data_IF_072521502691
#
_entry.id   IF_072521502691
#
_cell.length_a   1.000
_cell.length_b   1.000
_cell.length_c   1.000
_cell.angle_alpha   90.00
_cell.angle_beta   90.00
_cell.angle_gamma   90.00
#
_symmetry.space_group_name_H-M   'P 1'
#
loop_
_entity.id
_entity.type
_entity.pdbx_description
1 polymer ?
#
# COMPACT_ATOMS: atom_id res chain seq x y z
N UNK A 1 -14.41 -8.37 4.26
CA UNK A 1 -13.28 -7.95 3.69
C UNK A 1 -12.23 -8.90 4.72
N UNK A 2 -10.97 -9.03 4.13
CA UNK A 2 -10.96 -10.27 4.76
C UNK A 2 -9.53 -9.95 5.70
N UNK A 3 -10.03 -9.38 7.10
CA UNK A 3 -9.22 -9.46 7.80
C UNK A 3 -8.13 -10.09 8.67
N UNK A 4 -7.11 -9.76 8.25
CA UNK A 4 -5.75 -10.55 8.47
C UNK A 4 -5.05 -10.52 9.75
N UNK A 5 -6.36 -10.85 11.06
CA UNK A 5 -6.15 -10.23 12.14
C UNK A 5 -6.48 -11.53 12.62
N UNK A 6 -5.95 -12.39 13.48
CA UNK A 6 -6.37 -13.84 14.45
C UNK A 6 -6.46 -13.45 15.92
N UNK A 7 -7.32 -13.97 16.47
CA UNK A 7 -8.27 -13.84 17.52
C UNK A 7 -7.85 -14.96 18.72
N UNK A 8 -7.09 -14.54 19.71
CA UNK A 8 -6.65 -14.85 21.21
C UNK A 8 -7.94 -14.87 22.08
N UNK A 9 -8.81 -16.08 21.59
CA UNK A 9 -10.07 -16.14 22.35
C UNK A 9 -9.90 -15.95 24.56
N UNK A 10 -9.09 -16.63 24.45
CA UNK A 10 -8.62 -16.74 26.20
C UNK A 10 -8.98 -15.22 26.71
N UNK A 11 -7.83 -13.67 26.08
CA UNK A 11 -8.02 -12.37 26.01
C UNK A 11 -9.03 -11.52 25.45
N UNK A 12 -9.62 -12.47 24.08
CA UNK A 12 -10.23 -11.54 23.27
C UNK A 12 -10.08 -10.75 22.95
N UNK A 13 -8.54 -10.56 22.36
CA UNK A 13 -7.67 -9.82 21.72
C UNK A 13 -7.55 -10.29 20.01
N UNK A 14 -7.02 -9.29 18.97
CA UNK A 14 -7.08 -9.63 18.18
C UNK A 14 -5.52 -8.80 17.60
N UNK A 15 -4.75 -10.23 17.30
CA UNK A 15 -3.12 -9.74 16.48
C UNK A 15 -3.20 -10.28 15.03
N UNK A 16 -2.30 -8.77 14.36
CA UNK A 16 -2.28 -8.98 13.45
C UNK A 16 -1.53 -10.04 12.75
N UNK A 17 -1.34 -10.56 11.88
CA UNK A 17 -0.64 -11.84 10.81
C UNK A 17 -0.01 -11.42 9.72
N UNK A 18 1.11 -11.74 8.90
CA UNK A 18 1.32 -11.71 7.65
C UNK A 18 0.27 -12.58 6.67
N UNK A 19 -0.27 -11.37 5.93
CA UNK A 19 -1.15 -11.57 4.46
C UNK A 19 -0.94 -12.92 4.17
N UNK A 20 -0.12 -12.85 3.69
CA UNK A 20 0.52 -14.44 2.78
C UNK A 20 -0.26 -15.75 3.84
N UNK A 21 -0.73 -15.40 5.23
CA UNK A 21 -0.64 -16.50 5.77
C UNK A 21 -2.30 -16.36 6.34
N UNK A 22 -3.62 -15.42 5.29
CA UNK A 22 -4.78 -15.52 5.31
C UNK A 22 -5.44 -16.85 4.72
N UNK A 23 -6.40 -17.25 5.88
CA UNK A 23 -6.61 -18.63 5.87
C UNK A 23 -6.15 -20.19 5.71
N UNK A 24 -5.44 -19.61 6.60
CA UNK A 24 -4.08 -20.62 6.64
C UNK A 24 -4.56 -21.21 8.09
N UNK A 25 -4.39 -22.28 8.53
CA UNK A 25 -4.08 -22.78 9.98
C UNK A 25 -2.89 -22.60 10.68
N UNK A 26 -3.25 -21.95 11.93
CA UNK A 26 -1.96 -20.91 12.23
C UNK A 26 -1.90 -22.10 13.44
N UNK A 27 -0.93 -21.61 14.34
CA UNK A 27 -1.02 -22.48 16.01
C UNK A 27 -0.39 -21.26 16.71
N UNK A 28 -0.77 -20.75 17.89
CA UNK A 28 -0.78 -19.40 18.22
C UNK A 28 -0.34 -20.21 19.82
N UNK A 29 0.83 -19.40 20.05
CA UNK A 29 1.49 -19.91 21.70
C UNK A 29 1.64 -18.09 22.46
N UNK A 30 1.45 -18.75 24.08
CA UNK A 30 1.41 -16.99 24.38
C UNK A 30 1.86 -17.55 25.73
N UNK A 31 2.84 -16.09 26.32
CA UNK A 31 3.00 -16.72 27.69
C UNK A 31 2.41 -15.54 28.39
N UNK A 32 2.74 -15.03 29.70
CA UNK A 32 2.04 -14.34 30.41
C UNK A 32 2.69 -12.36 29.71
N UNK A 33 3.61 -12.48 28.72
CA UNK A 33 4.11 -11.13 28.25
C UNK A 33 3.90 -11.01 26.48
N UNK A 34 3.78 -12.51 25.92
CA UNK A 34 4.15 -12.57 24.45
C UNK A 34 2.70 -13.41 24.27
N UNK A 35 2.75 -12.95 22.81
CA UNK A 35 1.87 -14.12 21.84
C UNK A 35 2.27 -14.12 20.44
N UNK A 36 3.12 -15.47 20.38
CA UNK A 36 3.62 -15.71 18.84
C UNK A 36 2.76 -16.86 17.92
N UNK A 37 3.07 -16.24 16.76
CA UNK A 37 1.87 -17.09 15.68
C UNK A 37 2.75 -18.32 14.50
N UNK A 38 2.65 -19.31 14.68
CA UNK A 38 3.26 -20.37 13.91
C UNK A 38 2.17 -20.93 12.91
N UNK A 39 3.36 -21.12 11.31
CA UNK A 39 2.35 -21.81 10.55
C UNK A 39 4.05 -22.63 10.01
N UNK A 40 3.40 -24.21 10.42
CA UNK A 40 4.02 -25.30 9.77
C UNK A 40 5.52 -25.22 10.36
N UNK A 41 5.49 -24.51 12.03
CA UNK A 41 6.45 -24.87 12.36
C UNK A 41 7.77 -23.77 12.26
N UNK A 42 7.69 -22.89 11.45
CA UNK A 42 7.75 -21.43 11.42
C UNK A 42 7.12 -20.42 12.53
N UNK A 43 7.71 -19.47 13.15
CA UNK A 43 7.36 -18.30 13.66
C UNK A 43 6.99 -17.56 12.77
N UNK A 44 5.67 -16.96 12.16
CA UNK A 44 5.37 -15.82 11.44
C UNK A 44 4.94 -14.61 12.23
N UNK A 45 4.91 -14.37 12.98
CA UNK A 45 4.30 -13.19 13.97
C UNK A 45 4.82 -12.95 15.43
N UNK A 46 4.83 -12.25 16.04
CA UNK A 46 5.22 -11.99 17.51
C UNK A 46 4.71 -10.67 18.04
N UNK A 47 4.11 -10.81 18.81
CA UNK A 47 2.93 -9.23 19.61
C UNK A 47 3.52 -9.75 20.97
N UNK A 48 3.08 -8.36 21.61
CA UNK A 48 3.31 -8.24 23.03
C UNK A 48 1.89 -8.17 23.31
N UNK A 49 1.22 -8.99 24.35
CA UNK A 49 0.08 -9.67 24.82
C UNK A 49 -0.65 -8.30 25.59
N UNK A 50 -1.53 -8.27 25.16
CA UNK A 50 -2.70 -7.23 25.79
C UNK A 50 -3.79 -7.93 26.52
N UNK A 51 -3.87 -7.34 27.82
CA UNK A 51 -5.24 -8.18 28.47
C UNK A 51 -6.57 -7.25 28.32
N UNK A 52 -6.54 -6.40 27.72
CA UNK A 52 -7.57 -5.46 27.65
C UNK A 52 -8.14 -6.30 26.50
N UNK A 53 -9.80 -6.23 26.42
CA UNK A 53 -10.29 -7.01 25.58
C UNK A 53 -10.79 -6.19 24.37
N UNK A 54 -10.77 -6.82 23.21
CA UNK A 54 -11.24 -5.93 21.68
C UNK A 54 -10.09 -4.94 21.34
N UNK A 55 -8.92 -4.90 22.31
CA UNK A 55 -7.78 -4.06 21.65
C UNK A 55 -7.49 -5.46 20.28
N UNK A 56 -6.84 -4.39 18.97
CA UNK A 56 -6.08 -4.76 17.62
C UNK A 56 -5.01 -4.17 18.00
N UNK A 57 -4.10 -5.48 17.84
CA UNK A 57 -2.36 -5.22 17.56
C UNK A 57 -2.35 -5.85 16.25
N UNK A 58 -2.09 -4.49 15.43
CA UNK A 58 -1.65 -4.14 14.43
C UNK A 58 0.10 -4.06 14.03
N UNK A 59 0.49 -4.67 13.67
CA UNK A 59 2.38 -4.42 13.34
C UNK A 59 2.11 -4.27 11.11
N UNK A 60 2.53 -2.95 11.45
CA UNK A 60 2.60 -2.20 9.85
C UNK A 60 3.50 -3.14 8.91
N UNK A 61 4.15 -4.26 9.12
CA UNK A 61 5.22 -5.23 8.56
C UNK A 61 4.29 -6.12 8.25
N UNK A 62 3.08 -6.95 8.97
CA UNK A 62 2.44 -7.61 8.69
C UNK A 62 1.21 -7.67 7.54
N UNK A 63 1.08 -6.38 7.10
CA UNK A 63 0.10 -6.22 5.83
C UNK A 63 1.28 -6.67 5.01
N UNK A 64 0.19 -6.87 3.47
CA UNK A 64 0.95 -7.27 2.19
C UNK A 64 1.87 -6.12 1.63
N UNK A 65 3.25 -6.56 0.88
CA UNK A 65 3.35 -5.86 0.34
C UNK A 65 2.59 -5.14 -0.66
N UNK A 66 1.22 -5.80 -0.99
CA UNK A 66 0.69 -4.62 -1.88
C UNK A 66 -0.28 -3.67 -1.41
N UNK A 67 -0.54 -4.36 0.32
CA UNK A 67 -1.15 -3.11 1.14
C UNK A 67 0.18 -2.03 2.38
N UNK A 68 1.25 -2.22 1.72
CA UNK A 68 1.74 -1.43 2.75
C UNK A 68 2.21 -0.37 0.97
N UNK A 69 2.23 -0.86 -0.30
CA UNK A 69 2.25 -0.18 -1.50
C UNK A 69 1.29 0.94 -1.66
N UNK A 70 0.33 0.58 -1.35
CA UNK A 70 -1.16 0.96 -1.36
C UNK A 70 -1.01 1.74 0.40
N UNK A 71 -0.59 1.69 1.33
CA UNK A 71 -0.34 2.54 2.21
C UNK A 71 0.51 3.31 2.66
N UNK A 72 0.88 3.29 1.34
CA UNK A 72 2.15 4.30 0.99
C UNK A 72 1.95 5.20 -0.12
N UNK A 73 0.82 5.32 -0.63
CA UNK A 73 0.43 5.79 -1.89
C UNK A 73 0.03 7.44 -1.37
N UNK A 74 0.67 8.31 -1.69
CA UNK A 74 0.48 9.72 -1.46
C UNK A 74 1.31 10.43 -2.43
N UNK A 75 -0.19 11.63 -2.91
CA UNK A 75 0.16 12.68 -4.11
C UNK A 75 2.25 13.13 -4.40
N UNK A 76 2.58 13.37 -3.50
CA UNK A 76 3.36 13.67 -2.91
C UNK A 76 5.14 12.78 -3.49
N UNK A 77 4.77 11.48 -3.31
CA UNK A 77 5.49 10.04 -4.11
C UNK A 77 5.00 10.08 -5.25
N UNK A 78 4.14 10.18 -5.69
CA UNK A 78 3.72 9.67 -7.09
C UNK A 78 4.55 11.15 -7.86
N UNK A 79 4.16 12.30 -7.36
CA UNK A 79 5.20 13.87 -8.19
C UNK A 79 6.78 13.00 -7.95
N UNK A 80 7.26 13.13 -6.58
CA UNK A 80 8.62 12.71 -6.52
C UNK A 80 9.05 12.25 -7.73
N UNK A 81 8.18 10.42 -8.14
CA UNK A 81 8.64 9.93 -9.06
C UNK A 81 8.50 10.25 -10.32
N UNK A 82 7.45 11.35 -10.66
CA UNK A 82 7.05 11.50 -11.72
C UNK A 82 8.29 13.11 -12.05
N UNK A 83 8.81 13.19 -11.48
CA UNK A 83 9.88 14.15 -11.39
C UNK A 83 10.95 13.92 -11.32
N UNK A 84 11.53 12.51 -11.10
CA UNK A 84 12.93 11.50 -10.98
C UNK A 84 12.47 11.09 -12.70
N UNK A 85 11.49 11.53 -13.32
CA UNK A 85 11.72 10.99 -15.05
C UNK A 85 11.37 12.16 -15.85
N UNK A 86 10.64 13.67 -15.12
CA UNK A 86 10.90 14.67 -16.32
C UNK A 86 10.05 15.52 -15.68
N UNK A 87 10.20 16.89 -15.68
CA UNK A 87 9.48 17.54 -14.97
C UNK A 87 7.82 17.90 -15.45
N UNK A 88 8.43 17.46 -17.00
CA UNK A 88 6.95 17.15 -18.02
C UNK A 88 5.87 15.87 -17.10
N UNK A 89 6.30 14.90 -16.88
CA UNK A 89 5.71 14.46 -16.59
C UNK A 89 5.29 14.46 -14.56
N UNK A 90 5.75 14.96 -14.11
CA UNK A 90 5.36 16.02 -12.50
C UNK A 90 4.08 16.69 -12.92
N UNK A 91 4.00 17.27 -13.66
CA UNK A 91 3.15 18.24 -14.12
C UNK A 91 2.10 17.90 -14.17
N UNK A 92 1.90 16.75 -15.34
CA UNK A 92 1.07 15.72 -15.95
C UNK A 92 0.29 15.15 -14.74
N UNK A 93 1.04 14.01 -14.10
CA UNK A 93 0.56 13.52 -12.88
C UNK A 93 0.27 14.57 -11.59
N UNK A 94 0.12 15.73 -11.53
CA UNK A 94 -0.40 16.82 -10.09
C UNK A 94 -1.75 16.88 -10.77
N UNK A 95 -1.83 17.36 -12.17
CA UNK A 95 -3.08 17.39 -12.69
C UNK A 95 -3.83 16.77 -13.34
N UNK A 96 -3.67 14.76 -12.86
CA UNK A 96 -4.43 14.20 -13.20
C UNK A 96 -4.73 14.13 -11.19
N UNK A 97 -4.15 14.31 -10.57
CA UNK A 97 -5.00 14.52 -9.10
C UNK A 97 -5.29 14.94 -8.68
N UNK A 98 -5.07 16.22 -9.36
CA UNK A 98 -6.57 17.54 -9.35
C UNK A 98 -7.69 17.62 -10.24
N UNK A 99 -7.47 16.82 -11.23
CA UNK A 99 -8.50 16.81 -11.82
C UNK A 99 -9.97 15.82 -11.27
N UNK A 100 -9.50 14.95 -9.99
CA UNK A 100 -9.98 14.18 -9.42
C UNK A 100 -10.54 14.82 -7.74
N UNK A 101 -11.95 14.93 -7.59
CA UNK A 101 -12.04 15.12 -5.97
C UNK A 101 -11.50 14.33 -4.75
N UNK A 102 -11.21 13.19 -5.33
CA UNK A 102 -10.31 12.69 -3.87
C UNK A 102 -9.02 12.27 -4.92
N UNK A 103 -7.70 12.20 -4.46
CA UNK A 103 -6.69 12.33 -4.87
C UNK A 103 -6.87 10.28 -4.81
N UNK A 104 -7.04 9.86 -4.33
CA UNK A 104 -6.61 8.32 -4.11
C UNK A 104 -7.35 7.65 -5.51
N UNK A 105 -8.33 8.41 -5.94
CA UNK A 105 -9.25 7.69 -7.02
C UNK A 105 -8.01 7.73 -8.06
N UNK A 106 -7.22 8.97 -8.20
CA UNK A 106 -6.15 8.94 -9.39
C UNK A 106 -5.02 8.39 -9.04
N UNK A 107 -4.85 7.70 -7.85
CA UNK A 107 -3.22 6.76 -7.57
C UNK A 107 -3.22 5.80 -8.97
N UNK A 108 -4.31 5.15 -8.91
CA UNK A 108 -4.12 4.23 -9.92
C UNK A 108 -4.14 4.42 -11.53
N UNK A 109 -4.43 5.32 -11.72
CA UNK A 109 -4.08 5.82 -13.20
C UNK A 109 -2.91 6.62 -13.28
N UNK A 110 -2.14 7.54 -11.91
CA UNK A 110 -1.18 7.62 -12.16
C UNK A 110 0.29 6.92 -11.80
N UNK A 111 -0.22 5.64 -11.47
CA UNK A 111 0.67 4.52 -11.56
C UNK A 111 0.66 3.28 -12.35
N UNK A 112 -0.14 3.74 -13.53
CA UNK A 112 -0.71 3.30 -14.90
C UNK A 112 0.90 3.97 -15.48
N UNK A 113 0.78 5.41 -15.67
CA UNK A 113 1.31 5.98 -16.54
C UNK A 113 2.45 5.72 -16.29
N UNK A 114 3.06 6.01 -15.07
CA UNK A 114 4.86 5.76 -14.41
C UNK A 114 5.21 4.56 -14.72
N UNK A 115 4.48 3.18 -14.95
CA UNK A 115 4.61 2.07 -15.46
C UNK A 115 4.91 1.63 -17.11
N UNK A 116 4.75 2.84 -17.73
CA UNK A 116 5.08 3.10 -19.11
C UNK A 116 6.29 3.23 -19.03
N UNK A 117 6.87 4.30 -18.25
CA UNK A 117 8.29 4.34 -18.54
C UNK A 117 8.89 2.81 -18.81
N UNK A 118 8.77 1.95 -18.20
CA UNK A 118 9.49 0.57 -18.61
C UNK A 118 9.03 -0.31 -19.65
N UNK A 119 7.64 0.04 -20.06
CA UNK A 119 7.52 -0.81 -20.96
C UNK A 119 7.42 -0.11 -22.44
N UNK A 120 7.35 0.87 -22.17
CA UNK A 120 7.47 1.95 -24.08
C UNK A 120 8.47 3.04 -23.83
N UNK A 121 9.45 3.08 -22.86
CA UNK A 121 11.01 4.16 -23.00
C UNK A 121 10.52 5.48 -22.40
N UNK A 122 11.62 5.97 -21.40
CA UNK A 122 11.73 7.46 -21.04
C UNK A 122 10.98 8.36 -21.91
N UNK A 123 11.79 9.04 -23.20
CA UNK A 123 11.38 9.45 -24.32
C UNK A 123 9.86 9.79 -24.53
N UNK A 124 9.74 8.28 -24.89
CA UNK A 124 8.37 7.86 -25.57
C UNK A 124 7.31 8.77 -24.35
N UNK A 125 7.25 8.49 -23.15
CA UNK A 125 6.48 8.60 -22.07
C UNK A 125 6.82 10.43 -22.01
N UNK A 126 7.56 10.68 -22.20
CA UNK A 126 7.71 12.09 -21.83
C UNK A 126 7.02 13.13 -23.09
N UNK A 127 7.08 12.52 -24.52
CA UNK A 127 7.15 13.03 -25.18
C UNK A 127 5.15 12.92 -25.42
N UNK A 128 4.61 12.28 -25.05
CA UNK A 128 3.60 11.71 -24.81
C UNK A 128 2.34 12.75 -23.66
N UNK A 129 3.12 12.90 -22.65
CA UNK A 129 2.98 13.79 -21.66
C UNK A 129 3.17 14.77 -21.97
N UNK A 130 4.04 15.48 -22.51
CA UNK A 130 4.70 16.84 -23.40
C UNK A 130 3.22 17.61 -24.27
N UNK A 131 2.56 16.62 -24.91
CA UNK A 131 1.41 16.68 -25.79
C UNK A 131 0.21 16.54 -25.17
N UNK A 132 -0.05 15.60 -24.10
CA UNK A 132 -1.14 15.75 -23.30
C UNK A 132 -1.56 17.20 -22.50
N UNK A 133 0.22 17.47 -22.06
CA UNK A 133 -0.33 18.57 -21.36
C UNK A 133 -0.83 20.27 -22.36
N UNK A 134 0.20 19.78 -23.35
CA UNK A 134 -0.47 20.71 -24.53
C UNK A 134 -1.96 20.96 -25.12
N UNK A 135 -2.69 19.80 -24.97
CA UNK A 135 -3.85 19.35 -25.34
C UNK A 135 -5.06 20.41 -24.87
N UNK A 136 -4.78 20.34 -23.16
CA UNK A 136 -5.21 20.30 -22.05
C UNK A 136 -5.55 21.97 -22.04
N UNK A 137 -4.32 22.51 -22.11
CA UNK A 137 -4.60 24.13 -22.38
C UNK A 137 -4.93 24.65 -23.83
N UNK A 138 -5.16 24.07 -24.71
CA UNK A 138 -5.93 24.53 -26.01
C UNK A 138 -7.96 24.37 -25.84
N UNK A 139 -7.83 23.57 -24.65
CA UNK A 139 -9.76 23.88 -23.77
C UNK A 139 -9.79 24.49 -22.78
N UNK A 140 -9.15 25.63 -22.55
CA UNK A 140 -9.12 26.54 -21.81
C UNK A 140 -8.97 28.01 -22.47
#
# INVERSE_FOLDING_TARGET
MQNGHVQLSRDKNYYSVPYQYIKKKIKILYTSSTVEIYYKYNRIAMHRRNYKPYVYTTITEHLASTHQFVAGWSAARFIDWANSIDTAVGEYIVQIIDSRNHPEQAYKSCLGILNFEKKVGRERLIGACKRALDFKRSEE
#
